data_IF_872880162719
#
_entry.id   IF_872880162719
#
_cell.length_a   1.000
_cell.length_b   1.000
_cell.length_c   1.000
_cell.angle_alpha   90.00
_cell.angle_beta   90.00
_cell.angle_gamma   90.00
#
_symmetry.space_group_name_H-M   'P 1'
#
loop_
_entity.id
_entity.type
_entity.pdbx_description
1 polymer ?
#
# COMPACT_ATOMS: atom_id res chain seq x y z
N UNK A 1 -13.27 -24.16 6.01
CA UNK A 1 -11.18 -24.50 6.09
C UNK A 1 -11.26 -23.24 5.22
N UNK A 2 -9.90 -22.88 5.89
CA UNK A 2 -9.36 -21.17 5.50
C UNK A 2 -8.45 -21.85 4.94
N UNK A 3 -8.64 -21.04 3.84
CA UNK A 3 -8.03 -21.16 1.97
C UNK A 3 -5.84 -20.36 2.27
N UNK A 4 -5.68 -21.63 2.96
CA UNK A 4 -4.13 -20.96 3.57
C UNK A 4 -3.39 -21.04 1.82
N UNK A 5 -3.10 -20.09 1.78
CA UNK A 5 -2.05 -19.20 0.69
C UNK A 5 -1.19 -18.73 1.78
N UNK A 6 0.22 -18.90 0.94
CA UNK A 6 1.46 -18.86 2.31
C UNK A 6 2.47 -17.86 2.20
N UNK A 7 2.42 -17.06 0.48
CA UNK A 7 3.11 -15.61 0.36
C UNK A 7 2.10 -14.88 -0.57
N UNK A 8 2.13 -14.07 -0.18
CA UNK A 8 1.95 -12.74 -1.36
C UNK A 8 3.01 -12.23 -1.87
N UNK A 9 3.37 -11.61 -3.35
CA UNK A 9 4.26 -11.50 -4.57
C UNK A 9 3.54 -10.03 -5.12
N UNK A 10 4.71 -9.18 -5.58
CA UNK A 10 4.48 -8.12 -6.35
C UNK A 10 5.75 -8.03 -6.99
N UNK A 11 5.81 -7.81 -8.58
CA UNK A 11 6.97 -7.64 -9.11
C UNK A 11 6.68 -5.75 -9.04
N UNK A 12 7.83 -5.43 -8.53
CA UNK A 12 8.10 -3.98 -7.98
C UNK A 12 8.83 -3.16 -9.65
N UNK A 13 8.12 -2.37 -10.07
CA UNK A 13 8.75 -1.68 -11.34
C UNK A 13 9.87 -1.00 -10.71
N UNK A 14 11.42 -1.15 -11.71
CA UNK A 14 12.57 -0.41 -11.33
C UNK A 14 12.82 -0.79 -10.12
N UNK A 15 13.30 -2.15 -9.64
CA UNK A 15 13.23 -2.47 -8.04
C UNK A 15 14.54 -1.81 -7.20
N UNK A 16 15.67 -0.84 -7.78
CA UNK A 16 16.34 -0.32 -7.14
C UNK A 16 15.81 1.10 -6.53
N UNK A 17 14.20 1.77 -6.97
CA UNK A 17 14.03 2.55 -6.31
C UNK A 17 13.01 2.26 -5.46
N UNK A 18 12.76 1.23 -4.86
CA UNK A 18 12.00 0.15 -3.78
C UNK A 18 12.69 -0.29 -2.67
N UNK A 19 12.00 0.28 -1.46
CA UNK A 19 12.47 -0.42 -0.19
C UNK A 19 11.66 -1.24 0.66
N UNK A 20 11.84 -2.29 0.37
CA UNK A 20 10.90 -3.78 0.96
C UNK A 20 11.00 -3.80 2.36
N UNK A 21 9.53 -3.74 3.12
CA UNK A 21 9.69 -3.44 4.66
C UNK A 21 9.43 -4.80 5.39
N UNK A 22 11.13 -5.00 6.08
CA UNK A 22 10.49 -6.25 7.26
C UNK A 22 9.74 -6.41 7.90
N UNK A 23 8.36 -6.98 7.69
CA UNK A 23 7.40 -6.86 8.85
C UNK A 23 7.84 -7.85 9.37
N UNK A 24 8.92 -8.67 9.62
CA UNK A 24 9.02 -9.64 10.30
C UNK A 24 9.91 -9.59 11.87
N UNK A 25 10.57 -8.46 11.42
CA UNK A 25 11.76 -8.07 12.13
C UNK A 25 11.11 -7.41 13.85
N UNK A 26 11.99 -8.03 14.62
CA UNK A 26 11.54 -8.15 15.88
C UNK A 26 12.53 -6.23 16.58
N UNK A 27 13.37 -5.84 15.92
CA UNK A 27 14.01 -4.85 16.30
C UNK A 27 13.85 -3.23 15.47
N UNK A 28 12.69 -3.18 15.18
CA UNK A 28 12.23 -2.13 13.69
C UNK A 28 12.95 -1.28 13.94
N UNK A 29 13.54 -0.16 15.17
CA UNK A 29 14.22 0.79 15.08
C UNK A 29 15.65 0.97 14.59
N UNK A 30 16.58 -0.33 15.23
CA UNK A 30 17.61 -0.54 14.77
C UNK A 30 17.65 -1.29 13.23
N UNK A 31 16.14 -1.76 12.65
CA UNK A 31 16.34 -1.84 11.47
C UNK A 31 16.36 -0.79 10.27
N UNK A 32 15.56 0.05 11.01
CA UNK A 32 15.08 1.33 10.12
C UNK A 32 16.41 2.14 9.88
N UNK A 33 17.19 2.18 11.36
CA UNK A 33 18.27 3.16 11.18
C UNK A 33 19.55 2.18 9.76
N UNK A 34 19.76 0.66 10.04
CA UNK A 34 20.36 0.20 9.17
C UNK A 34 20.34 0.65 7.43
N UNK A 35 18.91 0.36 7.39
CA UNK A 35 18.51 0.51 5.87
C UNK A 35 18.54 2.47 5.92
N UNK A 36 18.28 3.26 6.23
CA UNK A 36 18.60 4.22 6.47
C UNK A 36 20.59 4.63 5.71
N UNK A 37 21.20 3.51 6.82
CA UNK A 37 22.27 3.51 6.06
C UNK A 37 23.19 3.23 4.84
N UNK A 38 22.38 2.33 4.53
CA UNK A 38 22.47 1.86 3.20
C UNK A 38 21.40 2.42 1.91
N UNK A 39 20.82 3.16 2.45
CA UNK A 39 19.92 3.38 0.97
C UNK A 39 20.35 5.18 0.74
N UNK A 40 20.63 5.19 1.62
CA UNK A 40 21.26 7.54 1.61
C UNK A 40 23.15 7.34 1.36
N UNK A 41 23.34 7.71 0.44
CA UNK A 41 25.00 7.98 0.03
C UNK A 41 25.76 8.32 0.87
N UNK A 42 26.78 7.94 1.38
CA UNK A 42 28.17 8.56 2.08
C UNK A 42 28.21 10.50 2.02
N UNK A 43 28.03 10.53 3.39
CA UNK A 43 28.09 11.82 3.56
C UNK A 43 26.83 12.65 3.59
N UNK A 44 25.53 11.65 3.66
CA UNK A 44 24.08 12.91 3.65
C UNK A 44 24.33 13.17 5.16
N UNK A 45 24.00 14.27 5.67
CA UNK A 45 23.39 15.08 6.92
C UNK A 45 22.78 14.06 7.75
N UNK A 46 23.08 14.25 9.50
CA UNK A 46 22.80 13.58 10.41
C UNK A 46 21.26 13.51 10.04
N UNK A 47 20.66 14.68 9.86
CA UNK A 47 19.42 15.28 9.81
C UNK A 47 18.46 14.94 8.80
N UNK A 48 18.67 14.19 7.70
CA UNK A 48 18.29 13.68 6.52
C UNK A 48 18.55 12.48 6.93
N UNK A 49 18.93 11.93 7.50
CA UNK A 49 19.33 10.06 7.88
C UNK A 49 18.30 9.99 8.76
N UNK A 50 18.76 10.64 10.25
CA UNK A 50 17.26 10.46 10.34
C UNK A 50 15.91 10.75 10.69
N UNK A 51 15.35 11.79 9.95
CA UNK A 51 14.43 11.95 9.06
C UNK A 51 13.71 10.72 8.18
N UNK A 52 14.83 9.85 7.62
CA UNK A 52 14.37 9.07 6.32
C UNK A 52 14.44 7.67 7.80
N UNK A 53 15.16 7.40 8.40
CA UNK A 53 14.76 6.28 9.46
C UNK A 53 13.83 6.54 10.23
N UNK A 54 13.23 7.90 10.59
CA UNK A 54 12.11 7.96 10.98
C UNK A 54 10.52 7.81 10.26
N UNK A 55 11.02 7.55 8.94
CA UNK A 55 9.49 7.27 7.93
C UNK A 55 9.63 6.25 7.77
N UNK A 56 10.58 5.72 7.59
CA UNK A 56 10.48 4.12 7.31
C UNK A 56 10.08 3.51 8.59
N UNK A 57 10.40 3.56 10.10
CA UNK A 57 9.82 3.19 10.88
C UNK A 57 8.17 3.57 10.88
N UNK A 58 7.63 4.82 10.49
CA UNK A 58 6.31 5.28 10.72
C UNK A 58 5.79 4.20 9.45
N UNK A 59 5.81 4.66 8.31
CA UNK A 59 5.13 3.57 7.13
C UNK A 59 5.19 1.99 7.89
N UNK A 60 6.28 1.01 8.20
CA UNK A 60 6.42 -0.28 8.92
C UNK A 60 5.68 -0.09 10.03
N UNK A 61 5.54 0.57 10.92
CA UNK A 61 4.74 0.70 12.14
C UNK A 61 2.82 0.74 11.43
N UNK A 62 2.57 1.38 10.61
CA UNK A 62 1.10 1.77 10.05
C UNK A 62 1.16 0.64 8.97
N UNK A 63 1.72 0.17 8.17
CA UNK A 63 1.59 -1.72 7.32
C UNK A 63 1.07 -3.06 8.72
N UNK A 64 2.34 -2.94 9.55
CA UNK A 64 2.07 -3.81 10.87
C UNK A 64 0.84 -3.71 11.98
N UNK A 65 0.20 -2.68 11.80
CA UNK A 65 -1.22 -2.30 12.68
C UNK A 65 -2.15 -2.84 11.57
N UNK A 66 -2.33 -2.68 10.71
CA UNK A 66 -3.06 -3.07 9.37
C UNK A 66 -2.56 -4.27 8.71
N UNK A 67 -2.01 -5.55 9.70
CA UNK A 67 -1.73 -6.63 9.12
C UNK A 67 -1.09 -6.95 7.77
N UNK A 68 -0.58 -6.13 7.11
CA UNK A 68 0.13 -6.23 5.82
C UNK A 68 0.66 -7.62 5.51
N UNK A 69 0.53 -8.06 4.24
CA UNK A 69 1.08 -9.07 3.97
C UNK A 69 2.06 -8.73 3.62
N UNK A 70 2.53 -7.48 2.36
CA UNK A 70 3.65 -7.25 2.03
C UNK A 70 3.57 -5.55 2.17
N UNK A 71 4.68 -4.65 2.15
CA UNK A 71 4.72 -3.48 2.23
C UNK A 71 6.20 -3.05 1.48
N UNK A 72 6.20 -1.70 1.11
CA UNK A 72 7.15 -1.57 0.25
C UNK A 72 6.99 0.03 0.11
N UNK A 73 7.83 1.07 -0.19
CA UNK A 73 8.24 2.20 0.45
C UNK A 73 8.93 2.81 -1.43
N UNK A 74 8.15 3.30 -2.51
CA UNK A 74 8.83 4.31 -3.47
C UNK A 74 9.71 5.04 -2.98
N UNK A 75 11.15 5.06 -2.97
CA UNK A 75 12.09 5.59 -2.51
C UNK A 75 13.64 5.50 -3.39
N UNK A 76 13.34 6.80 -4.29
CA UNK A 76 14.64 6.43 -5.31
C UNK A 76 15.88 6.70 -4.36
N UNK A 77 16.96 6.37 -4.59
CA UNK A 77 18.42 6.50 -4.40
C UNK A 77 18.66 8.13 -3.99
N UNK A 78 18.69 8.39 -2.67
CA UNK A 78 18.50 10.14 -2.34
C UNK A 78 17.75 11.03 -2.43
N UNK A 79 16.88 10.10 -2.12
CA UNK A 79 15.73 10.85 -2.26
C UNK A 79 14.02 10.54 -0.85
N UNK A 80 13.43 11.25 -0.76
CA UNK A 80 12.04 11.34 0.44
C UNK A 80 11.75 10.14 -0.11
N UNK A 81 10.64 8.98 1.33
CA UNK A 81 10.04 8.40 0.42
C UNK A 81 8.87 9.01 0.02
N UNK A 82 8.16 8.37 -1.45
CA UNK A 82 7.26 9.30 -2.55
C UNK A 82 6.20 8.42 -2.25
N UNK A 83 5.89 7.11 -1.77
CA UNK A 83 4.69 6.48 -1.94
C UNK A 83 5.21 5.43 -1.18
N UNK A 84 3.99 4.80 -0.06
CA UNK A 84 3.83 3.55 0.19
C UNK A 84 3.07 2.75 -0.63
N UNK A 85 3.72 1.24 -0.65
CA UNK A 85 2.37 0.67 -1.55
C UNK A 85 2.67 -0.45 0.42
N UNK A 86 1.14 -1.07 -0.20
CA UNK A 86 0.73 -2.41 0.66
C UNK A 86 -0.29 -3.15 0.51
N UNK A 87 -0.32 -4.28 0.47
CA UNK A 87 -1.18 -5.47 0.07
C UNK A 87 -1.37 -6.08 1.48
N UNK A 88 -2.70 -6.11 1.72
CA UNK A 88 -3.30 -6.80 3.19
C UNK A 88 -4.48 -7.84 2.53
N UNK A 89 -4.72 -8.83 3.45
CA UNK A 89 -6.07 -9.59 3.47
C UNK A 89 -7.67 -8.49 3.97
N UNK A 90 -8.69 -9.00 3.52
CA UNK A 90 -9.42 -8.09 4.14
C UNK A 90 -10.59 -9.43 4.25
N UNK A 91 -11.22 -9.72 5.13
CA UNK A 91 -11.98 -11.01 5.33
C UNK A 91 -13.44 -10.11 4.17
N UNK A 92 -13.99 -10.64 3.64
CA UNK A 92 -14.97 -10.62 2.93
C UNK A 92 -16.41 -11.47 3.16
N UNK A 93 -17.30 -11.31 3.82
CA UNK A 93 -18.51 -12.51 3.80
C UNK A 93 -18.57 -12.92 2.41
N UNK A 94 -18.80 -14.59 2.45
CA UNK A 94 -19.36 -14.79 1.10
C UNK A 94 -20.47 -13.94 0.04
N UNK A 95 -21.22 -13.37 0.76
CA UNK A 95 -22.37 -12.48 0.18
C UNK A 95 -21.66 -12.12 -0.13
N UNK A 96 -20.91 -11.30 -0.41
CA UNK A 96 -19.96 -9.61 -0.48
C UNK A 96 -19.01 -10.03 -1.23
N UNK A 97 -18.89 -11.55 -1.49
CA UNK A 97 -17.73 -11.85 -2.26
C UNK A 97 -18.10 -11.45 -4.46
N UNK A 98 -18.53 -10.21 -4.52
CA UNK A 98 -18.83 -9.79 -5.49
C UNK A 98 -18.09 -8.28 -6.03
N UNK A 99 -17.63 -7.66 -7.31
CA UNK A 99 -17.50 -6.33 -7.48
C UNK A 99 -18.18 -4.93 -6.96
N UNK A 100 -19.74 -6.11 -7.25
CA UNK A 100 -21.02 -5.19 -7.13
C UNK A 100 -20.93 -4.76 -5.52
N UNK A 101 -20.78 -6.24 -4.77
CA UNK A 101 -20.86 -6.00 -3.34
C UNK A 101 -19.98 -4.82 -2.62
N UNK A 102 -18.58 -5.23 -2.94
CA UNK A 102 -17.14 -4.19 -2.69
C UNK A 102 -17.67 -2.90 -3.01
N UNK A 103 -18.17 -2.46 -4.55
CA UNK A 103 -18.58 -0.85 -4.81
C UNK A 103 -19.64 -0.34 -4.36
N UNK A 104 -20.74 -1.32 -3.61
CA UNK A 104 -21.63 -0.89 -2.64
C UNK A 104 -21.32 -0.86 -1.15
N UNK A 105 -20.19 -1.31 -0.70
CA UNK A 105 -19.78 -1.26 0.29
C UNK A 105 -19.15 -0.20 0.44
N UNK A 106 -17.81 0.16 -0.48
CA UNK A 106 -16.45 1.13 -0.76
C UNK A 106 -17.84 2.51 -0.59
N UNK A 107 -18.61 2.30 -1.76
CA UNK A 107 -19.44 3.64 -1.66
C UNK A 107 -20.24 4.04 -0.77
N UNK A 108 -20.23 3.28 0.04
CA UNK A 108 -21.33 3.61 1.35
C UNK A 108 -20.66 3.88 2.48
N UNK A 109 -19.16 3.52 2.46
CA UNK A 109 -18.04 3.83 3.36
C UNK A 109 -17.98 5.20 3.71
N UNK A 110 -18.71 5.89 4.53
CA UNK A 110 -18.51 7.20 4.97
C UNK A 110 -17.27 7.37 5.65
N UNK A 111 -16.00 7.29 5.03
CA UNK A 111 -14.63 7.81 5.97
C UNK A 111 -14.84 9.34 5.21
N UNK A 112 -13.65 9.88 5.77
CA UNK A 112 -12.74 11.03 5.84
C UNK A 112 -12.46 11.37 4.63
N UNK A 113 -13.48 11.37 3.27
CA UNK A 113 -12.54 11.60 1.77
C UNK A 113 -12.68 13.30 1.65
N UNK A 114 -11.78 13.13 0.86
CA UNK A 114 -11.70 14.55 0.21
C UNK A 114 -12.25 14.35 -1.53
N UNK A 115 -12.84 15.66 -1.97
CA UNK A 115 -13.21 15.68 -3.35
C UNK A 115 -14.07 14.50 -4.07
N UNK A 116 -13.99 13.83 -5.03
CA UNK A 116 -14.62 13.07 -5.79
C UNK A 116 -13.58 11.47 -5.74
N UNK A 117 -14.35 10.57 -5.06
CA UNK A 117 -14.33 8.82 -5.17
C UNK A 117 -13.95 8.47 -6.57
N UNK A 118 -13.30 7.94 -7.60
CA UNK A 118 -13.26 7.43 -8.48
C UNK A 118 -13.56 5.69 -8.20
N UNK A 119 -14.42 5.43 -8.66
CA UNK A 119 -14.77 3.42 -8.78
C UNK A 119 -15.00 3.05 -9.72
N UNK A 120 -13.86 2.08 -10.22
CA UNK A 120 -13.57 1.45 -11.47
C UNK A 120 -13.77 -0.21 -11.19
N UNK A 121 -14.81 -0.80 -12.24
CA UNK A 121 -14.99 -2.33 -12.32
C UNK A 121 -14.00 -2.85 -13.14
N UNK A 122 -12.35 -3.47 -12.47
CA UNK A 122 -11.16 -3.61 -14.08
C UNK A 122 -11.28 -5.19 -13.20
N UNK A 123 -10.27 -6.38 -14.58
CA UNK A 123 -10.15 -7.43 -14.74
C UNK A 123 -8.80 -7.64 -14.11
N UNK A 124 -8.44 -8.51 -13.23
CA UNK A 124 -6.82 -8.59 -12.96
C UNK A 124 -6.28 -9.51 -13.12
N UNK A 125 -5.15 -10.74 -12.85
CA UNK A 125 -4.70 -11.93 -13.29
C UNK A 125 -5.23 -12.93 -12.39
N UNK A 126 -5.69 -11.81 -11.17
CA UNK A 126 -5.77 -12.87 -9.83
C UNK A 126 -7.51 -12.94 -9.88
N UNK A 127 -8.17 -12.04 -10.21
CA UNK A 127 -9.27 -12.31 -10.14
C UNK A 127 -10.12 -10.56 -10.73
N UNK A 128 -11.60 -10.72 -10.44
CA UNK A 128 -12.52 -9.56 -10.98
C UNK A 128 -11.78 -8.42 -9.42
N UNK A 129 -11.59 -7.29 -9.74
CA UNK A 129 -11.35 -6.55 -8.65
C UNK A 129 -12.35 -4.86 -8.90
N UNK A 130 -12.18 -4.13 -7.69
CA UNK A 130 -12.34 -2.64 -7.45
C UNK A 130 -11.52 -1.73 -7.58
N UNK A 131 -11.30 -0.59 -8.73
CA UNK A 131 -9.96 0.04 -8.34
C UNK A 131 -10.67 1.17 -8.10
N UNK A 132 -10.54 1.71 -6.78
CA UNK A 132 -10.78 3.19 -6.45
C UNK A 132 -9.64 3.63 -5.85
N UNK A 133 -9.87 5.49 -6.54
CA UNK A 133 -8.91 6.56 -6.57
C UNK A 133 -9.44 7.67 -5.68
N UNK A 134 -8.97 7.83 -4.73
CA UNK A 134 -9.03 9.04 -3.94
C UNK A 134 -8.39 9.57 -2.69
N UNK A 135 -8.66 10.68 -2.25
CA UNK A 135 -7.87 11.37 -1.07
C UNK A 135 -8.35 11.07 0.31
N UNK A 136 -7.35 10.56 1.19
CA UNK A 136 -7.57 10.07 2.32
C UNK A 136 -6.70 10.92 3.39
N UNK A 137 -7.00 11.47 4.97
CA UNK A 137 -5.90 11.82 5.58
C UNK A 137 -5.03 10.25 6.25
N UNK A 138 -3.61 10.43 6.71
CA UNK A 138 -2.79 9.88 6.79
C UNK A 138 -3.26 9.28 8.32
N UNK A 139 -4.02 9.69 8.78
CA UNK A 139 -4.48 9.74 10.58
C UNK A 139 -5.37 10.35 10.98
N UNK A 140 -6.60 9.45 10.31
CA UNK A 140 -8.10 9.81 10.35
C UNK A 140 -8.50 9.32 11.71
N UNK A 141 -7.73 9.38 12.61
CA UNK A 141 -8.15 9.45 14.28
C UNK A 141 -7.55 10.53 15.06
N UNK A 142 -6.78 11.31 14.56
CA UNK A 142 -5.89 12.58 14.64
C UNK A 142 -6.32 13.91 14.29
N UNK A 143 -6.45 14.31 15.67
CA UNK A 143 -7.17 16.46 14.96
C UNK A 143 -5.93 16.87 13.54
N UNK A 144 -4.85 16.04 13.44
CA UNK A 144 -4.10 16.35 12.57
C UNK A 144 -3.04 15.33 11.46
N UNK A 145 -3.45 15.44 10.54
CA UNK A 145 -2.70 14.71 9.85
C UNK A 145 -2.82 14.93 8.05
N UNK A 146 -2.08 14.71 6.92
CA UNK A 146 -2.06 15.26 5.80
C UNK A 146 -2.69 14.44 4.88
N UNK A 147 -3.02 15.48 3.73
CA UNK A 147 -4.02 14.33 2.64
C UNK A 147 -3.03 14.03 1.93
N UNK A 148 -3.53 12.27 2.01
CA UNK A 148 -2.84 11.90 0.59
C UNK A 148 -3.82 11.06 -0.17
N UNK A 149 -3.46 11.23 -1.88
CA UNK A 149 -3.82 11.07 -2.78
C UNK A 149 -3.39 9.17 -3.04
N UNK A 150 -4.35 8.23 -3.27
CA UNK A 150 -4.18 7.05 -3.18
C UNK A 150 -4.95 6.26 -4.59
N UNK A 151 -4.42 4.95 -4.97
CA UNK A 151 -5.14 3.99 -5.70
C UNK A 151 -5.07 2.84 -4.74
N UNK A 152 -6.57 2.19 -4.37
CA UNK A 152 -6.77 0.78 -3.67
C UNK A 152 -7.40 0.11 -4.94
N UNK A 153 -6.84 -1.26 -4.92
CA UNK A 153 -7.07 -2.23 -6.06
C UNK A 153 -7.50 -3.07 -4.88
N UNK A 154 -9.13 -3.63 -4.76
CA UNK A 154 -9.87 -4.69 -4.20
C UNK A 154 -10.00 -5.47 -4.85
N UNK A 155 -8.93 -6.62 -4.91
CA UNK A 155 -9.31 -7.85 -5.76
C UNK A 155 -9.81 -9.17 -5.08
N UNK A 156 -10.54 -9.61 -5.50
CA UNK A 156 -11.54 -10.88 -5.40
C UNK A 156 -10.70 -12.13 -5.92
N UNK A 157 -9.87 -13.07 -5.47
CA UNK A 157 -8.64 -13.92 -6.34
C UNK A 157 -10.06 -15.26 -6.31
N UNK A 158 -9.60 -15.39 -7.80
CA UNK A 158 -11.50 -16.47 -8.13
C UNK A 158 -10.40 -17.68 -7.74
N UNK A 159 -9.06 -17.99 -7.11
CA UNK A 159 -8.86 -19.67 -6.31
C UNK A 159 -9.07 -19.37 -4.78
N UNK A 160 -9.17 -18.33 -4.17
CA UNK A 160 -8.95 -18.23 -2.87
C UNK A 160 -10.27 -17.55 -2.47
N UNK A 161 -11.44 -18.23 -2.22
CA UNK A 161 -13.11 -17.87 -1.87
C UNK A 161 -12.62 -17.49 -0.42
N UNK A 162 -13.83 -16.05 -0.22
CA UNK A 162 -14.24 -16.18 1.20
C UNK A 162 -12.89 -14.95 1.87
N UNK A 163 -12.28 -14.57 0.87
CA UNK A 163 -11.56 -13.18 0.93
C UNK A 163 -11.12 -12.36 -0.09
N UNK A 164 -10.84 -10.79 -0.06
CA UNK A 164 -10.40 -10.21 -0.96
C UNK A 164 -8.92 -9.56 -0.44
N UNK A 165 -8.22 -9.22 -1.53
CA UNK A 165 -7.23 -8.30 -1.24
C UNK A 165 -7.12 -6.80 -1.75
N UNK A 166 -6.48 -6.14 -0.73
CA UNK A 166 -6.56 -4.72 -0.88
C UNK A 166 -5.28 -4.73 -1.31
N UNK A 167 -4.99 -3.85 -2.48
CA UNK A 167 -3.75 -3.28 -2.57
C UNK A 167 -3.58 -2.08 -3.12
N UNK A 168 -3.11 -1.00 -2.13
CA UNK A 168 -3.34 0.01 -2.16
C UNK A 168 -1.60 0.99 -2.25
N UNK A 169 -1.60 1.85 -2.75
CA UNK A 169 -0.69 2.94 -3.40
C UNK A 169 -0.97 4.11 -2.66
N UNK A 170 -0.06 4.40 -2.08
CA UNK A 170 -0.59 6.15 -1.41
C UNK A 170 0.32 7.20 -1.76
N UNK A 171 0.14 8.63 -2.20
CA UNK A 171 1.13 9.47 -2.00
C UNK A 171 0.92 10.92 -1.57
N UNK A 172 1.62 11.49 -1.46
CA UNK A 172 1.62 12.77 -0.41
C UNK A 172 2.62 14.01 -1.99
N UNK A 173 2.86 13.43 -3.27
CA UNK A 173 3.89 14.11 -3.63
C UNK A 173 2.87 14.83 -4.80
N UNK A 174 2.56 16.09 -4.75
CA UNK A 174 1.71 16.93 -6.23
C UNK A 174 2.39 16.76 -6.97
N UNK A 175 1.65 16.38 -8.26
CA UNK A 175 2.12 16.11 -9.68
C UNK A 175 2.46 14.91 -9.90
N UNK A 176 2.19 14.15 -9.68
CA UNK A 176 2.87 12.18 -9.39
C UNK A 176 2.02 11.89 -10.07
N UNK A 177 0.77 12.63 -9.38
CA UNK A 177 -0.32 11.87 -9.37
C UNK A 177 -0.69 10.60 -10.19
N UNK A 178 -0.83 10.92 -11.49
CA UNK A 178 -1.52 10.18 -13.07
C UNK A 178 -0.23 9.13 -12.98
N UNK A 179 1.15 9.35 -13.13
CA UNK A 179 2.23 8.76 -12.75
C UNK A 179 2.20 7.25 -11.83
N UNK A 180 1.94 7.93 -10.98
CA UNK A 180 1.44 6.89 -9.44
C UNK A 180 0.18 5.79 -9.32
N UNK A 181 -0.44 6.84 -9.95
CA UNK A 181 -1.89 6.07 -10.47
C UNK A 181 -1.78 4.79 -11.24
N UNK A 182 -0.91 4.93 -12.60
CA UNK A 182 -0.78 4.22 -13.38
C UNK A 182 0.37 3.06 -12.88
N UNK A 183 1.24 3.21 -11.86
CA UNK A 183 2.15 2.45 -11.20
C UNK A 183 1.09 0.93 -10.49
N UNK A 184 0.16 2.22 -9.74
CA UNK A 184 -0.54 1.63 -8.82
C UNK A 184 -1.62 0.25 -9.74
N UNK A 185 -1.82 0.75 -10.75
CA UNK A 185 -2.53 -0.27 -12.06
C UNK A 185 -1.21 -1.15 -12.18
N UNK A 186 -0.03 -1.12 -12.48
CA UNK A 186 0.54 -2.02 -12.96
C UNK A 186 1.27 -2.99 -11.46
N UNK A 187 1.16 -2.48 -10.55
CA UNK A 187 1.64 -3.39 -9.16
C UNK A 187 0.45 -4.36 -8.76
N UNK A 188 -1.08 -4.06 -9.06
CA UNK A 188 -1.75 -4.80 -8.95
C UNK A 188 -2.17 -6.20 -9.97
N UNK A 189 -1.66 -5.32 -11.22
CA UNK A 189 -1.37 -6.23 -12.05
C UNK A 189 -0.36 -7.54 -12.15
N UNK A 190 0.68 -7.37 -11.54
CA UNK A 190 2.12 -8.04 -11.19
C UNK A 190 1.71 -8.89 -9.59
N UNK A 191 0.52 -8.60 -8.65
CA UNK A 191 0.06 -9.38 -7.59
C UNK A 191 -0.02 -11.17 -8.29
N UNK A 192 0.70 -11.40 -7.17
CA UNK A 192 1.09 -13.26 -7.13
C UNK A 192 0.20 -13.84 -5.66
N UNK A 193 -0.31 -14.76 -5.54
CA UNK A 193 -0.42 -15.76 -4.34
C UNK A 193 0.00 -17.58 -4.81
N UNK A 194 0.90 -17.42 -3.82
CA UNK A 194 1.31 -18.72 -3.83
C UNK A 194 1.19 -19.65 -2.81
#
# INVERSE_FOLDING_TARGET
MATDWTECRVDLPAPHNWLVLDLRTEDPETWARQVAGEHLAQGTGPDLYDAFATDVLWYWGAARRQNALCASLLTPPDAPVLASYTVREVKVPPEAATVAALRAEVGQTEGPFFGTQLLEEVDLPLGPALRVQRMEPTAPEAASGEIVEGVAHYVLPTRFTGTALECRLLWSSPGLGEALAKMADELAESLRLT
#
